data_IF_282131254085
#
_entry.id   IF_282131254085
#
_cell.length_a   1.000
_cell.length_b   1.000
_cell.length_c   1.000
_cell.angle_alpha   90.00
_cell.angle_beta   90.00
_cell.angle_gamma   90.00
#
_symmetry.space_group_name_H-M   'P 1'
#
loop_
_entity.id
_entity.type
_entity.pdbx_description
1 polymer ?
#
# COMPACT_ATOMS: atom_id res chain seq x y z
N UNK A 1 -5.16 9.60 20.38
CA UNK A 1 -5.98 8.79 19.94
C UNK A 1 -4.77 7.92 18.71
N UNK A 2 -4.45 7.19 19.22
CA UNK A 2 -3.11 6.41 18.24
C UNK A 2 -3.69 5.37 17.15
N UNK A 3 -3.91 6.11 16.36
CA UNK A 3 -4.54 4.82 15.05
C UNK A 3 -3.28 4.39 14.57
N UNK A 4 -2.57 3.16 14.82
CA UNK A 4 -2.00 2.43 14.59
C UNK A 4 -2.54 1.68 13.15
N UNK A 5 -2.87 2.13 11.87
CA UNK A 5 -3.74 1.24 11.12
C UNK A 5 -2.89 0.16 10.57
N UNK A 6 -3.33 -0.79 10.81
CA UNK A 6 -2.87 -1.96 10.56
C UNK A 6 -3.19 -2.04 8.68
N UNK A 7 -2.05 -2.55 8.01
CA UNK A 7 -2.00 -2.82 6.76
C UNK A 7 -2.92 -3.78 6.02
N UNK A 8 -3.29 -4.19 5.17
CA UNK A 8 -4.43 -5.15 4.59
C UNK A 8 -4.15 -6.11 3.67
N UNK A 9 -4.35 -7.30 3.33
CA UNK A 9 -4.26 -8.10 2.35
C UNK A 9 -5.26 -8.85 1.84
N UNK A 10 -5.16 -8.83 0.29
CA UNK A 10 -6.35 -9.84 -0.48
C UNK A 10 -5.81 -11.66 -0.30
N UNK A 11 -6.85 -12.20 0.10
CA UNK A 11 -6.38 -13.77 -0.19
C UNK A 11 -7.18 -14.30 -1.69
N UNK A 12 -6.11 -15.04 -2.10
CA UNK A 12 -6.46 -15.57 -3.62
C UNK A 12 -8.27 -16.13 -3.78
N UNK A 13 -8.66 -16.30 -2.50
CA UNK A 13 -10.27 -17.31 -2.61
C UNK A 13 -10.98 -16.50 -2.29
N UNK A 14 -10.14 -14.56 -1.57
CA UNK A 14 -11.39 -13.89 -1.30
C UNK A 14 -12.30 -13.10 -2.74
N UNK A 15 -13.53 -12.40 -2.20
CA UNK A 15 -14.22 -11.46 -3.17
C UNK A 15 -13.47 -10.29 -3.31
N UNK A 16 -12.59 -10.64 -3.39
CA UNK A 16 -11.72 -9.36 -3.25
C UNK A 16 -11.63 -7.86 -2.09
N UNK A 17 -12.14 -8.11 -1.04
CA UNK A 17 -12.56 -7.43 0.16
C UNK A 17 -11.07 -7.78 0.73
N UNK A 18 -10.33 -5.97 1.09
CA UNK A 18 -8.87 -6.03 1.92
C UNK A 18 -9.30 -6.46 3.29
N UNK A 19 -8.85 -7.71 3.98
CA UNK A 19 -8.89 -8.50 4.72
C UNK A 19 -7.68 -7.92 6.18
N UNK A 20 -7.71 -7.43 7.09
CA UNK A 20 -6.63 -7.41 8.40
C UNK A 20 -5.72 -8.52 8.21
N UNK A 21 -4.32 -7.80 7.78
CA UNK A 21 -3.30 -8.71 8.08
C UNK A 21 -2.78 -8.77 9.21
N UNK A 22 -2.20 -9.70 9.89
CA UNK A 22 -1.88 -10.43 11.08
C UNK A 22 -0.62 -9.61 11.24
N UNK A 23 0.65 -9.83 10.26
CA UNK A 23 1.66 -8.87 10.41
C UNK A 23 1.97 -7.54 10.30
N UNK A 24 2.61 -6.83 10.61
CA UNK A 24 2.70 -5.14 10.51
C UNK A 24 3.57 -5.14 9.59
N UNK A 25 3.88 -5.05 8.53
CA UNK A 25 4.97 -5.18 7.68
C UNK A 25 5.41 -3.94 6.81
N UNK A 26 4.47 -2.74 6.83
CA UNK A 26 4.22 -1.42 6.15
C UNK A 26 4.47 -0.11 7.77
N UNK A 27 5.42 0.63 7.82
CA UNK A 27 5.75 1.66 8.24
C UNK A 27 5.83 3.31 7.57
N UNK A 28 4.22 3.52 8.08
CA UNK A 28 4.49 4.83 7.50
C UNK A 28 5.23 6.03 7.84
N UNK A 29 6.06 6.73 7.16
CA UNK A 29 7.41 7.52 7.78
C UNK A 29 6.72 8.58 7.61
N UNK A 30 5.28 9.18 5.83
CA UNK A 30 5.34 10.32 5.90
C UNK A 30 3.69 10.16 5.28
N UNK A 31 3.27 11.16 5.45
CA UNK A 31 1.81 11.15 4.86
C UNK A 31 1.80 13.09 5.05
N UNK A 32 1.19 13.64 3.81
CA UNK A 32 0.81 14.99 3.66
C UNK A 32 0.47 15.09 2.23
N UNK A 33 -1.14 16.42 2.60
CA UNK A 33 -1.67 16.40 1.74
C UNK A 33 -1.43 17.84 1.36
N UNK A 34 -1.28 18.15 -0.10
CA UNK A 34 -1.54 19.76 -0.62
C UNK A 34 -2.17 19.75 -1.50
N UNK A 35 -2.99 20.55 -1.94
CA UNK A 35 -3.59 21.78 -2.75
C UNK A 35 -3.43 20.75 -4.36
N UNK A 36 -2.40 20.18 -4.58
CA UNK A 36 -2.44 19.49 -5.85
C UNK A 36 -2.17 17.68 -5.91
N UNK A 37 -1.25 17.25 -4.53
CA UNK A 37 -1.62 16.16 -4.75
C UNK A 37 -1.33 15.39 -2.90
N UNK A 38 -1.73 14.43 -2.76
CA UNK A 38 -1.26 13.74 -1.54
C UNK A 38 -0.03 12.82 -1.76
N UNK A 39 1.03 13.21 -0.29
CA UNK A 39 2.38 12.09 -0.93
C UNK A 39 2.46 11.43 0.31
N UNK A 40 2.08 9.94 0.37
CA UNK A 40 2.79 9.33 1.34
C UNK A 40 3.83 8.31 1.10
N UNK A 41 5.17 8.46 1.78
CA UNK A 41 6.41 7.53 2.15
C UNK A 41 6.00 6.86 3.29
N UNK A 42 6.43 5.26 2.68
CA UNK A 42 6.20 4.31 3.86
C UNK A 42 8.02 3.82 3.82
N UNK A 43 8.57 2.88 4.30
CA UNK A 43 8.94 1.36 4.08
C UNK A 43 8.27 0.17 4.46
N UNK A 44 8.99 -0.60 4.17
CA UNK A 44 8.38 -2.18 4.28
C UNK A 44 10.10 -3.45 3.90
N UNK A 45 10.60 -4.44 4.21
CA UNK A 45 11.42 -5.47 4.18
C UNK A 45 11.02 -5.04 2.86
N UNK A 46 12.05 -5.96 2.23
CA UNK A 46 12.13 -7.09 1.09
C UNK A 46 11.63 -8.20 1.00
N UNK A 47 11.88 -8.97 2.33
CA UNK A 47 12.08 -10.03 2.99
C UNK A 47 10.61 -9.71 4.02
N UNK A 48 9.60 -10.03 4.30
CA UNK A 48 8.58 -10.06 5.79
C UNK A 48 8.73 -10.98 6.71
N UNK A 49 9.30 -12.06 6.14
CA UNK A 49 9.07 -13.18 6.41
C UNK A 49 7.89 -13.55 7.20
N UNK A 50 6.82 -13.19 6.61
CA UNK A 50 5.29 -13.69 6.24
C UNK A 50 5.19 -14.00 5.07
N UNK A 51 5.53 -15.11 4.74
CA UNK A 51 5.53 -16.34 3.37
C UNK A 51 3.88 -16.32 3.19
N UNK A 52 2.63 -16.36 4.08
CA UNK A 52 1.68 -16.79 4.58
C UNK A 52 0.65 -15.67 2.73
N UNK A 53 1.45 -14.68 3.91
CA UNK A 53 0.18 -13.56 3.24
C UNK A 53 0.79 -12.45 2.40
N UNK A 54 2.17 -12.61 2.18
CA UNK A 54 2.90 -11.46 1.69
C UNK A 54 4.61 -12.54 1.11
N UNK A 55 4.30 -11.68 -0.36
CA UNK A 55 5.85 -11.98 -1.45
C UNK A 55 6.97 -11.34 -1.19
N UNK A 56 7.45 -11.95 -1.40
CA UNK A 56 9.41 -11.49 -0.99
C UNK A 56 10.08 -10.83 -2.25
N UNK A 57 10.10 -9.42 -2.35
CA UNK A 57 10.78 -8.28 -3.54
C UNK A 57 12.28 -8.94 -3.34
N UNK A 58 12.79 -9.87 -4.27
CA UNK A 58 13.82 -10.38 -4.96
C UNK A 58 14.40 -9.58 -6.29
N UNK A 59 16.25 -9.64 -6.41
CA UNK A 59 16.02 -9.10 -8.01
C UNK A 59 15.65 -9.93 -9.12
N UNK A 60 14.71 -11.18 -8.75
CA UNK A 60 14.47 -11.96 -9.87
C UNK A 60 12.69 -11.94 -9.90
N UNK A 61 12.11 -11.81 -8.70
CA UNK A 61 11.10 -11.69 -8.58
C UNK A 61 10.30 -10.59 -8.90
N UNK A 62 9.31 -10.70 -10.30
CA UNK A 62 8.31 -9.74 -11.07
C UNK A 62 7.22 -9.81 -9.98
N UNK A 63 7.31 -8.48 -9.02
CA UNK A 63 6.12 -8.56 -8.08
C UNK A 63 5.14 -7.44 -8.65
N UNK A 64 4.62 -7.39 -9.34
CA UNK A 64 3.67 -6.31 -10.14
C UNK A 64 3.13 -5.21 -9.19
N UNK A 65 3.50 -3.98 -9.04
CA UNK A 65 2.73 -3.24 -8.12
C UNK A 65 1.07 -2.63 -8.30
N UNK A 66 0.20 -3.43 -7.90
CA UNK A 66 -0.79 -2.89 -8.31
C UNK A 66 -1.47 -1.68 -7.24
N UNK A 67 -2.60 -0.62 -8.11
CA UNK A 67 -2.67 0.33 -7.41
C UNK A 67 -4.05 0.91 -8.05
N UNK A 68 -4.73 1.11 -6.89
CA UNK A 68 -6.35 1.09 -7.21
C UNK A 68 -6.98 2.47 -6.72
N UNK A 69 -7.96 3.22 -7.00
CA UNK A 69 -8.61 4.49 -6.80
C UNK A 69 -9.92 4.42 -6.50
N UNK A 70 -9.96 4.36 -5.10
CA UNK A 70 -11.37 4.08 -4.62
C UNK A 70 -11.78 5.83 -4.54
N UNK A 71 -13.30 6.52 -5.25
CA UNK A 71 -13.59 7.66 -5.35
C UNK A 71 -14.85 7.61 -4.63
N UNK A 72 -14.96 7.45 -3.16
CA UNK A 72 -16.15 7.71 -2.28
C UNK A 72 -16.68 9.03 -2.24
N UNK A 73 -16.46 10.22 -2.75
CA UNK A 73 -16.51 11.79 -2.14
C UNK A 73 -17.24 11.65 -3.76
N UNK A 74 -18.22 12.65 -3.67
CA UNK A 74 -19.13 13.49 -4.92
C UNK A 74 -18.51 14.59 -5.27
N UNK A 75 -17.06 14.85 -4.73
CA UNK A 75 -16.46 16.60 -4.72
C UNK A 75 -15.47 16.35 -5.74
N UNK A 76 -15.55 16.06 -6.73
CA UNK A 76 -14.30 15.94 -8.23
C UNK A 76 -13.15 15.28 -8.19
N UNK A 77 -13.50 14.05 -8.84
CA UNK A 77 -12.43 13.09 -9.16
C UNK A 77 -11.29 14.27 -10.03
N UNK A 78 -10.66 14.36 -9.36
CA UNK A 78 -9.42 14.74 -10.03
C UNK A 78 -8.54 13.77 -10.06
N UNK A 79 -8.05 13.58 -11.75
CA UNK A 79 -7.05 12.60 -12.12
C UNK A 79 -5.80 12.55 -11.65
N UNK A 80 -5.66 11.25 -10.35
CA UNK A 80 -4.17 11.20 -9.91
C UNK A 80 -3.63 10.69 -10.40
N UNK A 81 -2.59 11.27 -11.00
CA UNK A 81 -1.01 10.94 -11.56
C UNK A 81 -0.06 10.50 -10.80
N UNK A 82 -0.60 9.36 -10.28
CA UNK A 82 0.78 8.57 -8.78
C UNK A 82 2.20 8.71 -9.72
N UNK A 83 3.35 8.49 -9.08
CA UNK A 83 4.79 8.32 -9.80
C UNK A 83 5.62 7.65 -8.44
N UNK A 84 5.55 6.15 -8.19
CA UNK A 84 6.74 5.76 -7.83
C UNK A 84 7.95 6.01 -8.05
N UNK A 85 8.54 6.05 -6.50
CA UNK A 85 10.30 6.18 -6.80
C UNK A 85 10.80 5.45 -5.74
N UNK A 86 11.68 3.97 -6.43
CA UNK A 86 12.56 3.52 -5.33
C UNK A 86 13.41 4.49 -5.72
N UNK A 87 14.52 4.34 -4.31
CA UNK A 87 15.25 5.15 -3.88
C UNK A 87 16.40 4.22 -3.36
N UNK A 88 17.59 3.72 -4.39
CA UNK A 88 18.43 2.81 -3.91
C UNK A 88 19.52 2.83 -2.62
#
# INVERSE_FOLDING_TARGET
MLFRDLDRHIQPDSDGEPMYDASQDYTLLLGYENTTHTVIRFKRNLDTCDMKDDFPITQFSHVPCVLESGATTTRTQQASTWRAQSYK
#
